data_IF_418357960772
#
_entry.id   IF_418357960772
#
_cell.length_a   1.000
_cell.length_b   1.000
_cell.length_c   1.000
_cell.angle_alpha   90.00
_cell.angle_beta   90.00
_cell.angle_gamma   90.00
#
_symmetry.space_group_name_H-M   'P 1'
#
loop_
_entity.id
_entity.type
_entity.pdbx_description
1 polymer ?
#
# COMPACT_ATOMS: atom_id res chain seq x y z
N UNK A 1 -11.67 -30.36 0.53
CA UNK A 1 -12.90 -30.39 0.19
C UNK A 1 -13.49 -31.46 -0.47
N UNK A 2 -14.54 -32.38 -0.14
CA UNK A 2 -15.40 -33.12 -1.15
C UNK A 2 -15.82 -32.13 -1.97
N UNK A 3 -15.92 -32.58 -3.04
CA UNK A 3 -16.80 -32.02 -4.32
C UNK A 3 -18.19 -32.23 -3.83
N UNK A 4 -19.02 -30.79 -3.94
CA UNK A 4 -20.53 -30.48 -3.94
C UNK A 4 -21.20 -31.42 -5.31
N UNK A 5 -21.45 -32.60 -5.31
CA UNK A 5 -22.70 -32.88 -6.18
C UNK A 5 -23.41 -33.03 -6.57
N UNK A 6 -24.04 -32.74 -7.68
CA UNK A 6 -25.50 -32.77 -8.65
C UNK A 6 -25.94 -33.76 -8.31
N UNK A 7 -27.38 -34.14 -8.65
CA UNK A 7 -28.09 -34.62 -9.52
C UNK A 7 -29.10 -33.45 -9.64
N UNK A 8 -29.41 -33.66 -11.20
CA UNK A 8 -30.37 -32.79 -11.40
C UNK A 8 -31.56 -33.62 -11.99
N UNK A 9 -31.62 -34.83 -11.74
CA UNK A 9 -32.66 -35.89 -12.43
C UNK A 9 -32.20 -36.58 -13.39
N UNK A 10 -31.31 -36.30 -13.74
CA UNK A 10 -30.28 -37.61 -15.14
C UNK A 10 -29.57 -38.42 -14.88
N UNK A 11 -29.73 -38.72 -13.37
CA UNK A 11 -28.82 -40.28 -13.27
C UNK A 11 -29.99 -41.37 -13.26
N UNK A 12 -29.62 -42.26 -14.47
CA UNK A 12 -30.29 -43.53 -14.33
C UNK A 12 -29.25 -44.45 -14.27
N UNK A 13 -30.18 -45.77 -15.02
CA UNK A 13 -29.55 -47.01 -14.63
C UNK A 13 -27.98 -47.49 -15.63
N UNK A 14 -27.86 -46.12 -16.84
CA UNK A 14 -26.49 -46.16 -17.50
C UNK A 14 -25.28 -45.27 -17.02
N UNK A 15 -26.07 -44.38 -15.84
CA UNK A 15 -24.79 -43.18 -15.07
C UNK A 15 -23.80 -43.96 -14.38
N UNK A 16 -24.02 -45.28 -14.08
CA UNK A 16 -23.09 -46.19 -13.67
C UNK A 16 -22.94 -45.69 -11.75
N UNK A 17 -21.29 -46.05 -11.61
CA UNK A 17 -21.28 -46.08 -9.73
C UNK A 17 -20.22 -45.45 -9.48
N UNK A 18 -19.89 -44.66 -8.47
CA UNK A 18 -18.78 -43.58 -7.77
C UNK A 18 -18.45 -44.75 -6.67
N UNK A 19 -16.71 -44.91 -7.65
CA UNK A 19 -16.36 -45.84 -6.65
C UNK A 19 -16.88 -47.63 -6.15
N UNK A 20 -17.70 -48.18 -7.10
CA UNK A 20 -18.35 -49.35 -6.40
C UNK A 20 -19.62 -48.97 -5.56
N UNK A 21 -19.73 -47.74 -5.19
CA UNK A 21 -20.96 -47.41 -4.78
C UNK A 21 -21.89 -46.32 -5.41
N UNK A 22 -23.28 -46.31 -4.68
CA UNK A 22 -24.46 -45.58 -5.53
C UNK A 22 -23.73 -44.32 -6.36
N UNK A 23 -24.30 -44.02 -7.27
CA UNK A 23 -23.82 -42.29 -7.71
C UNK A 23 -24.76 -41.49 -7.30
N UNK A 24 -24.10 -40.51 -6.40
CA UNK A 24 -25.37 -39.68 -5.94
C UNK A 24 -25.29 -37.77 -6.56
N UNK A 25 -24.66 -37.99 -7.95
CA UNK A 25 -24.68 -36.62 -8.57
C UNK A 25 -23.20 -36.52 -9.19
N UNK A 26 -23.24 -35.65 -10.16
CA UNK A 26 -21.92 -35.05 -11.18
C UNK A 26 -21.50 -34.11 -10.28
N UNK A 27 -20.36 -33.16 -10.49
CA UNK A 27 -19.38 -32.86 -10.82
C UNK A 27 -20.72 -31.28 -11.44
N UNK A 28 -21.04 -30.03 -11.26
CA UNK A 28 -21.05 -29.22 -11.69
C UNK A 28 -20.06 -28.52 -13.11
N UNK A 29 -20.91 -28.58 -14.01
CA UNK A 29 -19.43 -27.73 -15.05
C UNK A 29 -19.87 -26.50 -15.02
N UNK A 30 -18.27 -25.50 -15.64
CA UNK A 30 -19.10 -24.34 -16.09
C UNK A 30 -19.46 -23.92 -16.79
N UNK A 31 -20.61 -22.61 -16.89
CA UNK A 31 -21.45 -22.15 -17.82
C UNK A 31 -21.00 -21.57 -18.74
N UNK A 32 -19.46 -21.30 -18.53
CA UNK A 32 -18.48 -19.96 -19.69
C UNK A 32 -18.18 -21.00 -21.32
N UNK A 33 -19.24 -20.84 -22.12
CA UNK A 33 -18.79 -21.10 -23.31
C UNK A 33 -19.73 -22.60 -23.25
N UNK A 34 -20.53 -23.19 -22.66
CA UNK A 34 -21.08 -24.29 -22.23
C UNK A 34 -22.21 -24.31 -23.28
N UNK A 35 -23.25 -23.04 -23.91
CA UNK A 35 -24.18 -22.87 -25.06
C UNK A 35 -23.31 -23.34 -26.02
N UNK A 36 -22.10 -23.24 -26.32
CA UNK A 36 -21.40 -22.89 -28.14
C UNK A 36 -21.43 -25.04 -28.39
N UNK A 37 -21.32 -25.94 -27.28
CA UNK A 37 -21.25 -27.14 -27.61
C UNK A 37 -22.42 -27.96 -27.14
N UNK A 38 -23.33 -28.55 -28.04
CA UNK A 38 -24.81 -29.22 -27.81
C UNK A 38 -24.13 -30.97 -28.33
N UNK A 39 -24.95 -31.97 -27.83
CA UNK A 39 -25.93 -31.81 -26.90
C UNK A 39 -25.67 -31.56 -25.46
N UNK A 40 -26.20 -31.20 -24.80
CA UNK A 40 -25.75 -30.68 -23.27
C UNK A 40 -26.22 -31.98 -22.56
N UNK A 41 -26.06 -31.90 -20.89
CA UNK A 41 -26.40 -32.36 -19.70
C UNK A 41 -24.88 -34.07 -20.32
N UNK A 42 -24.38 -34.90 -19.40
CA UNK A 42 -23.67 -35.41 -19.38
C UNK A 42 -23.72 -36.78 -20.17
N UNK A 43 -25.43 -36.96 -20.34
CA UNK A 43 -25.88 -38.28 -20.88
C UNK A 43 -25.92 -37.86 -22.62
N UNK A 44 -25.85 -36.65 -22.71
CA UNK A 44 -26.20 -36.06 -23.79
C UNK A 44 -27.36 -35.93 -24.05
N UNK A 45 -28.67 -36.05 -23.34
CA UNK A 45 -30.38 -36.22 -23.42
C UNK A 45 -31.16 -34.55 -23.93
N UNK A 46 -30.17 -33.68 -23.63
CA UNK A 46 -30.68 -32.41 -23.91
C UNK A 46 -29.93 -31.54 -25.30
N UNK A 47 -30.77 -31.52 -26.78
CA UNK A 47 -30.38 -30.82 -27.62
C UNK A 47 -30.34 -29.60 -27.65
N UNK A 48 -30.95 -28.84 -26.86
CA UNK A 48 -30.92 -27.34 -26.38
C UNK A 48 -30.63 -27.01 -24.92
N UNK A 49 -30.03 -26.11 -24.98
CA UNK A 49 -30.09 -25.09 -23.32
C UNK A 49 -31.09 -25.21 -22.16
N UNK A 50 -32.82 -24.90 -23.33
CA UNK A 50 -34.11 -24.74 -22.96
C UNK A 50 -34.14 -26.11 -22.30
N UNK A 51 -34.25 -26.95 -22.87
CA UNK A 51 -33.80 -28.98 -22.58
C UNK A 51 -33.22 -28.88 -21.58
N UNK A 52 -32.21 -28.61 -21.54
CA UNK A 52 -30.94 -28.43 -20.37
C UNK A 52 -31.59 -27.80 -19.18
N UNK A 53 -32.05 -27.24 -18.61
CA UNK A 53 -32.60 -26.38 -18.28
C UNK A 53 -34.40 -26.92 -17.52
N UNK A 54 -34.43 -27.41 -18.43
CA UNK A 54 -36.27 -27.99 -18.23
C UNK A 54 -35.74 -29.60 -17.14
N UNK A 55 -34.44 -30.57 -17.62
CA UNK A 55 -33.98 -31.17 -16.68
C UNK A 55 -33.88 -30.74 -15.48
N UNK A 56 -33.92 -29.45 -14.57
CA UNK A 56 -33.38 -29.58 -13.29
C UNK A 56 -34.63 -29.61 -12.75
N UNK A 57 -35.01 -30.54 -12.19
CA UNK A 57 -36.47 -31.19 -11.75
C UNK A 57 -36.10 -30.78 -10.30
N UNK A 58 -35.61 -30.53 -9.57
CA UNK A 58 -35.10 -30.53 -8.10
C UNK A 58 -35.49 -28.93 -7.80
N UNK A 59 -35.87 -28.14 -8.80
CA UNK A 59 -36.15 -26.66 -8.44
C UNK A 59 -37.78 -26.74 -8.86
N UNK A 60 -38.69 -25.84 -8.47
CA UNK A 60 -39.63 -25.36 -9.10
C UNK A 60 -39.61 -25.04 -10.38
N UNK A 61 -40.74 -25.66 -11.10
CA UNK A 61 -40.76 -25.69 -12.70
C UNK A 61 -41.18 -24.23 -13.04
N UNK A 62 -39.73 -23.70 -13.97
CA UNK A 62 -39.96 -22.49 -14.37
C UNK A 62 -40.59 -22.32 -15.75
N UNK A 63 -41.82 -21.39 -15.61
CA UNK A 63 -42.09 -21.02 -16.76
C UNK A 63 -41.16 -20.97 -18.16
N UNK A 64 -41.76 -21.14 -19.70
CA UNK A 64 -41.40 -21.29 -20.67
C UNK A 64 -40.60 -20.56 -21.11
N UNK A 65 -40.73 -18.66 -20.38
CA UNK A 65 -40.67 -17.75 -20.83
C UNK A 65 -39.57 -16.98 -19.96
N UNK A 66 -39.68 -17.82 -18.51
CA UNK A 66 -38.26 -17.68 -18.22
C UNK A 66 -36.98 -18.62 -18.03
N UNK A 67 -37.20 -19.75 -19.02
CA UNK A 67 -35.83 -20.81 -19.58
C UNK A 67 -35.46 -20.16 -20.64
N UNK A 68 -36.65 -19.47 -21.20
CA UNK A 68 -35.88 -18.69 -22.70
C UNK A 68 -34.76 -17.45 -22.39
N UNK A 69 -35.31 -16.96 -21.33
CA UNK A 69 -34.92 -15.53 -20.53
C UNK A 69 -33.34 -16.07 -19.75
N UNK A 70 -33.14 -17.32 -19.12
CA UNK A 70 -31.97 -17.51 -18.67
C UNK A 70 -31.37 -18.47 -19.77
N UNK A 71 -32.07 -19.27 -20.93
CA UNK A 71 -31.48 -19.66 -22.31
C UNK A 71 -30.37 -18.35 -22.68
N UNK A 72 -30.87 -17.97 -22.74
CA UNK A 72 -30.58 -16.24 -23.62
C UNK A 72 -29.58 -15.83 -22.48
N UNK A 73 -29.57 -15.76 -21.28
CA UNK A 73 -28.33 -14.92 -20.80
C UNK A 73 -26.77 -16.36 -20.48
N UNK A 74 -27.68 -17.58 -20.14
CA UNK A 74 -26.30 -18.71 -20.18
C UNK A 74 -25.47 -18.07 -21.81
N UNK A 75 -26.37 -17.63 -22.90
CA UNK A 75 -25.80 -17.42 -23.99
C UNK A 75 -24.67 -16.57 -24.19
N UNK A 76 -25.26 -15.61 -23.41
CA UNK A 76 -23.99 -14.40 -23.44
C UNK A 76 -22.52 -14.88 -22.33
N UNK A 77 -22.59 -16.00 -21.71
CA UNK A 77 -21.96 -15.88 -20.72
C UNK A 77 -20.36 -16.93 -21.80
N UNK A 78 -19.67 -15.96 -22.22
CA UNK A 78 -18.53 -16.11 -22.61
C UNK A 78 -17.02 -16.46 -22.54
N UNK A 79 -16.59 -17.97 -22.56
CA UNK A 79 -14.89 -17.76 -22.04
C UNK A 79 -13.93 -16.83 -21.93
N UNK A 80 -13.87 -15.52 -23.22
CA UNK A 80 -13.71 -14.23 -22.70
C UNK A 80 -13.99 -12.95 -21.69
N UNK A 81 -15.23 -13.53 -21.15
CA UNK A 81 -15.88 -12.57 -20.15
C UNK A 81 -15.24 -12.34 -18.87
N UNK A 82 -14.35 -13.61 -18.44
CA UNK A 82 -13.26 -13.53 -17.24
C UNK A 82 -11.62 -13.07 -17.73
N UNK A 83 -11.47 -12.68 -18.69
CA UNK A 83 -10.46 -12.17 -19.57
C UNK A 83 -9.86 -11.30 -18.56
N UNK A 84 -10.70 -10.04 -18.24
CA UNK A 84 -10.30 -9.10 -17.42
C UNK A 84 -10.07 -9.48 -15.56
N UNK A 85 -10.58 -10.63 -15.42
CA UNK A 85 -10.32 -10.90 -14.07
C UNK A 85 -9.11 -11.17 -13.18
N UNK A 86 -7.92 -11.35 -14.16
CA UNK A 86 -6.62 -11.30 -14.19
C UNK A 86 -6.40 -10.16 -13.73
N UNK A 87 -4.97 -10.31 -12.99
CA UNK A 87 -4.15 -9.22 -11.92
C UNK A 87 -2.59 -9.16 -13.22
N UNK A 88 -2.40 -8.20 -13.88
CA UNK A 88 -1.83 -8.23 -15.04
C UNK A 88 -0.15 -7.92 -14.41
N UNK A 89 0.04 -6.75 -13.45
CA UNK A 89 0.97 -6.27 -13.14
C UNK A 89 1.43 -6.94 -11.78
N UNK A 90 0.08 -7.30 -11.21
CA UNK A 90 0.60 -7.85 -9.58
C UNK A 90 0.46 -6.47 -8.64
N UNK A 91 -0.46 -5.94 -8.91
CA UNK A 91 -0.67 -4.84 -7.74
C UNK A 91 -1.66 -4.91 -6.73
N UNK A 92 -2.47 -6.20 -7.26
CA UNK A 92 -3.41 -6.62 -6.23
C UNK A 92 -5.07 -6.38 -6.86
N UNK A 93 -5.15 -5.24 -7.79
CA UNK A 93 -6.13 -5.07 -8.80
C UNK A 93 -6.25 -5.79 -9.74
N UNK A 94 -7.45 -6.04 -10.02
CA UNK A 94 -7.64 -6.95 -11.21
C UNK A 94 -8.21 -5.74 -12.35
N UNK A 95 -7.46 -6.46 -13.51
CA UNK A 95 -7.89 -5.09 -14.78
C UNK A 95 -8.89 -4.42 -14.87
N UNK A 96 -10.21 -5.26 -14.82
CA UNK A 96 -11.12 -4.50 -14.91
C UNK A 96 -11.89 -3.47 -13.59
N UNK A 97 -10.86 -3.33 -12.74
CA UNK A 97 -10.90 -2.41 -11.71
C UNK A 97 -9.58 -1.82 -11.77
N UNK A 98 -8.86 -1.96 -12.52
CA UNK A 98 -7.32 -0.89 -12.81
C UNK A 98 -7.49 0.63 -13.88
N UNK A 99 -7.65 1.21 -13.58
CA UNK A 99 -7.24 2.07 -14.80
C UNK A 99 -6.20 1.95 -15.94
N UNK A 100 -5.05 1.27 -15.04
CA UNK A 100 -4.07 0.92 -15.75
C UNK A 100 -3.30 -0.43 -15.64
N UNK A 101 -4.20 -1.59 -16.00
CA UNK A 101 -3.63 -2.76 -16.00
C UNK A 101 -2.36 -3.05 -16.51
N UNK A 102 -1.49 -2.65 -16.73
CA UNK A 102 -0.02 -3.18 -17.01
C UNK A 102 1.08 -1.84 -16.45
N UNK A 103 0.55 -1.16 -15.23
CA UNK A 103 1.85 -0.71 -14.14
C UNK A 103 1.17 -0.52 -13.47
N UNK A 104 1.49 -1.54 -12.46
CA UNK A 104 1.52 -1.90 -10.99
C UNK A 104 1.54 -0.31 -10.00
N UNK A 105 2.01 0.70 -10.18
CA UNK A 105 2.14 2.16 -9.64
C UNK A 105 0.69 2.84 -9.89
N UNK A 106 -0.46 1.88 -10.48
CA UNK A 106 -1.64 2.58 -10.71
C UNK A 106 -2.59 1.56 -10.13
N UNK A 107 -3.55 1.74 -9.55
CA UNK A 107 -4.50 3.00 -9.47
C UNK A 107 -3.60 3.81 -7.68
N UNK A 108 -2.56 3.09 -7.41
CA UNK A 108 -1.70 3.02 -5.77
C UNK A 108 -0.04 2.98 -6.26
N UNK A 109 0.82 4.11 -5.87
CA UNK A 109 2.22 3.91 -5.44
C UNK A 109 2.68 3.31 -4.95
N UNK A 110 1.27 3.32 -3.37
CA UNK A 110 1.65 2.42 -2.48
C UNK A 110 1.59 1.34 -2.23
N UNK A 111 2.08 0.22 -3.36
CA UNK A 111 2.00 -0.84 -3.24
C UNK A 111 3.31 -1.78 -3.26
N UNK A 112 3.78 -3.13 -2.78
CA UNK A 112 4.82 -3.87 -2.51
C UNK A 112 5.24 -3.99 -4.38
N UNK A 113 4.80 -3.96 -5.41
CA UNK A 113 4.58 -3.76 -6.83
C UNK A 113 5.29 -2.95 -7.96
N UNK A 114 4.51 -1.91 -7.17
CA UNK A 114 5.37 -0.71 -7.44
C UNK A 114 6.48 -0.20 -7.10
N UNK A 115 7.84 -0.19 -8.02
CA UNK A 115 9.06 0.48 -7.58
C UNK A 115 9.23 1.84 -7.93
N UNK A 116 7.94 2.62 -7.53
CA UNK A 116 8.11 4.18 -7.61
C UNK A 116 8.90 4.70 -6.49
N UNK A 117 9.81 5.48 -6.32
CA UNK A 117 11.47 6.30 -5.86
C UNK A 117 11.28 7.72 -6.06
N UNK A 118 10.64 8.23 -5.32
CA UNK A 118 10.29 9.80 -5.72
C UNK A 118 11.72 10.58 -5.74
N UNK A 119 12.20 10.26 -4.56
CA UNK A 119 13.22 11.67 -4.18
C UNK A 119 14.55 10.82 -4.79
N UNK A 120 14.57 9.64 -4.93
CA UNK A 120 16.05 8.89 -5.71
C UNK A 120 16.85 8.47 -5.03
N UNK A 121 16.37 8.09 -3.13
CA UNK A 121 17.27 7.59 -2.38
C UNK A 121 17.69 5.99 -2.54
N UNK A 122 16.48 5.10 -3.39
CA UNK A 122 16.91 4.12 -3.40
C UNK A 122 16.47 2.95 -2.47
N UNK A 123 15.28 3.70 -2.01
CA UNK A 123 13.97 3.19 -1.13
C UNK A 123 12.84 3.21 -2.06
N UNK A 124 12.09 2.17 -1.98
CA UNK A 124 10.53 2.82 -2.58
C UNK A 124 9.79 3.08 -1.90
N UNK A 125 8.33 4.50 -2.84
CA UNK A 125 7.27 4.90 -1.69
C UNK A 125 6.50 4.25 -1.03
N UNK A 126 6.94 2.97 -1.15
CA UNK A 126 5.86 2.08 -0.62
C UNK A 126 6.61 1.59 0.93
N UNK A 127 7.87 1.16 0.66
CA UNK A 127 8.57 0.58 1.47
C UNK A 127 8.81 2.35 2.54
N UNK A 128 8.99 3.26 2.30
CA UNK A 128 9.07 4.29 3.51
C UNK A 128 7.36 4.61 3.88
N UNK A 129 6.40 4.46 3.01
CA UNK A 129 5.15 4.75 3.40
C UNK A 129 4.70 6.11 3.26
N UNK A 130 3.45 5.78 3.01
CA UNK A 130 2.26 7.07 2.25
C UNK A 130 2.27 8.54 3.24
N UNK A 131 2.26 8.28 4.85
CA UNK A 131 2.28 9.06 5.70
C UNK A 131 3.31 8.67 6.59
N UNK A 132 4.26 8.56 6.62
CA UNK A 132 5.25 8.33 7.67
C UNK A 132 6.16 9.48 7.19
N UNK A 133 6.52 10.00 8.01
CA UNK A 133 6.86 11.98 8.19
C UNK A 133 7.90 11.75 9.91
N UNK A 134 8.79 11.68 9.63
CA UNK A 134 10.20 11.32 10.79
C UNK A 134 10.59 11.86 11.37
N UNK A 135 10.78 13.63 10.82
CA UNK A 135 10.66 14.37 11.77
C UNK A 135 10.05 15.33 11.88
N UNK A 136 9.02 15.54 11.39
CA UNK A 136 7.40 16.33 11.63
C UNK A 136 7.09 17.38 10.84
N UNK A 137 8.03 17.95 10.09
CA UNK A 137 8.37 19.10 9.14
C UNK A 137 6.76 19.34 7.95
N UNK A 138 6.21 18.40 7.76
CA UNK A 138 5.12 17.44 6.84
C UNK A 138 5.44 17.32 5.56
N UNK A 139 6.45 17.57 5.41
CA UNK A 139 7.14 16.07 4.17
C UNK A 139 6.89 14.99 4.37
N UNK A 140 7.03 14.26 3.67
CA UNK A 140 6.62 12.75 4.01
C UNK A 140 7.85 11.89 3.42
N UNK A 141 8.43 11.03 4.30
CA UNK A 141 9.79 10.32 4.15
C UNK A 141 9.88 9.69 2.93
N UNK A 142 9.25 9.14 2.04
CA UNK A 142 8.98 9.23 0.33
C UNK A 142 8.89 10.44 -0.38
N UNK A 143 8.99 11.86 -0.13
CA UNK A 143 9.39 13.37 -0.74
C UNK A 143 10.91 13.30 0.04
N UNK A 144 11.52 12.55 0.91
CA UNK A 144 12.89 13.71 1.26
C UNK A 144 13.99 12.13 1.44
N UNK A 145 14.76 12.44 0.66
CA UNK A 145 15.97 11.62 0.33
C UNK A 145 16.61 11.47 1.69
N UNK A 146 16.64 10.04 1.82
CA UNK A 146 17.70 9.58 3.11
C UNK A 146 19.29 9.68 3.12
N UNK A 147 19.33 10.18 1.57
CA UNK A 147 20.81 10.06 1.46
C UNK A 147 21.43 11.57 1.06
N UNK A 148 20.47 12.60 1.04
CA UNK A 148 20.91 13.97 0.87
C UNK A 148 21.02 14.59 1.93
N UNK A 149 22.18 15.31 2.45
CA UNK A 149 22.28 16.35 3.22
C UNK A 149 22.27 17.76 2.78
N UNK A 150 21.40 18.75 2.22
CA UNK A 150 21.30 19.33 1.76
C UNK A 150 22.18 21.14 2.95
N UNK A 151 22.28 20.83 3.35
CA UNK A 151 23.01 22.49 4.47
C UNK A 151 24.11 21.76 5.23
N UNK A 152 24.84 20.41 5.13
CA UNK A 152 26.06 20.11 5.64
C UNK A 152 26.27 19.64 7.35
N UNK A 153 24.79 19.77 7.82
CA UNK A 153 24.92 19.23 9.13
C UNK A 153 24.73 17.99 9.95
N UNK A 154 25.15 16.92 9.10
CA UNK A 154 24.94 15.45 9.38
C UNK A 154 23.97 14.72 9.17
N UNK A 155 22.75 16.14 9.88
CA UNK A 155 21.38 14.94 9.24
C UNK A 155 21.45 14.98 8.11
N UNK A 156 19.94 13.93 7.38
CA UNK A 156 19.43 13.83 5.99
C UNK A 156 18.11 14.25 6.31
N UNK A 157 18.49 14.84 4.92
CA UNK A 157 16.86 16.13 4.90
C UNK A 157 15.64 15.00 5.01
N UNK A 158 15.55 13.38 5.18
CA UNK A 158 14.55 12.60 5.78
C UNK A 158 14.02 13.08 7.74
N UNK A 159 15.53 13.47 7.94
CA UNK A 159 15.85 13.65 9.64
C UNK A 159 16.00 14.84 10.23
N UNK A 160 15.95 16.11 9.16
CA UNK A 160 15.76 17.46 9.47
C UNK A 160 14.43 18.29 9.16
N UNK A 161 13.90 18.49 9.99
CA UNK A 161 12.59 19.35 10.03
C UNK A 161 13.35 20.80 8.81
N UNK A 162 14.33 20.90 9.07
CA UNK A 162 14.66 22.49 7.74
C UNK A 162 16.05 22.01 6.85
N UNK A 163 15.93 21.22 5.88
CA UNK A 163 16.86 20.84 4.75
C UNK A 163 17.81 21.93 4.72
N UNK A 164 17.42 23.36 4.93
CA UNK A 164 18.67 24.50 4.55
C UNK A 164 19.17 25.32 5.97
N UNK A 165 18.86 24.28 6.73
CA UNK A 165 19.21 25.27 7.96
C UNK A 165 20.06 24.34 8.99
N UNK A 166 21.17 24.44 9.10
CA UNK A 166 22.11 23.69 9.80
C UNK A 166 22.38 24.00 11.47
N UNK A 167 20.83 24.72 11.59
CA UNK A 167 20.61 24.80 13.10
C UNK A 167 19.63 23.89 13.63
N UNK A 168 18.92 23.21 12.46
CA UNK A 168 18.01 22.25 12.86
C UNK A 168 18.41 21.18 12.11
N UNK A 169 18.16 19.82 13.00
CA UNK A 169 17.34 19.46 14.14
C UNK A 169 18.51 20.39 15.35
N UNK A 170 19.74 19.88 14.99
CA UNK A 170 20.38 20.20 16.00
C UNK A 170 21.18 21.63 16.39
N UNK A 171 21.26 22.36 17.17
CA UNK A 171 22.27 23.23 17.88
C UNK A 171 23.29 23.46 17.55
N UNK A 172 24.52 22.32 17.42
CA UNK A 172 25.48 22.09 17.00
C UNK A 172 26.67 22.30 16.29
N UNK A 173 25.92 22.79 14.89
CA UNK A 173 26.57 23.39 14.17
C UNK A 173 25.94 25.00 13.80
N UNK A 174 25.62 25.72 14.98
CA UNK A 174 24.97 26.91 15.16
C UNK A 174 26.24 27.76 15.54
N UNK A 175 26.83 28.76 14.45
CA UNK A 175 27.92 29.73 15.10
C UNK A 175 26.95 30.35 16.67
N UNK A 176 26.72 29.95 17.57
CA UNK A 176 26.68 30.95 18.48
C UNK A 176 27.32 32.51 18.15
N UNK A 177 26.64 33.37 17.63
CA UNK A 177 27.28 34.89 17.57
C UNK A 177 26.92 35.35 19.15
N UNK A 178 27.61 34.58 20.14
CA UNK A 178 28.73 35.31 21.25
C UNK A 178 28.64 36.57 20.90
N UNK A 179 27.71 37.55 21.46
CA UNK A 179 28.38 38.96 21.33
C UNK A 179 29.57 39.20 21.90
N UNK A 180 30.80 39.07 21.46
CA UNK A 180 31.92 39.07 22.33
C UNK A 180 32.39 40.62 22.91
N UNK A 181 31.96 40.91 23.74
CA UNK A 181 31.90 41.96 24.71
C UNK A 181 33.58 42.81 24.02
N UNK A 182 33.13 43.85 23.45
CA UNK A 182 34.07 44.48 22.93
C UNK A 182 35.48 45.02 24.27
N UNK A 183 36.60 44.52 23.62
CA UNK A 183 38.03 44.81 24.67
C UNK A 183 37.27 45.36 25.72
N UNK A 184 37.35 46.92 24.81
CA UNK A 184 36.78 47.88 26.24
C UNK A 184 35.92 47.30 27.65
N UNK A 185 35.19 46.61 27.45
CA UNK A 185 34.34 46.25 28.57
C UNK A 185 34.92 45.36 29.40
N UNK A 186 35.88 44.55 29.23
CA UNK A 186 37.41 43.64 29.74
C UNK A 186 37.81 44.62 30.74
N UNK A 187 38.57 45.56 29.54
CA UNK A 187 39.49 46.65 30.78
C UNK A 187 38.74 47.76 31.65
N UNK A 188 36.91 47.58 31.12
CA UNK A 188 36.72 48.40 32.19
C UNK A 188 36.45 47.79 33.86
N UNK A 189 36.16 46.57 33.61
CA UNK A 189 36.09 45.34 34.94
C UNK A 189 37.54 45.10 35.39
N UNK A 190 38.57 44.98 34.63
CA UNK A 190 39.86 45.10 35.32
C UNK A 190 40.04 46.24 36.04
N UNK A 191 40.12 47.41 35.44
CA UNK A 191 40.53 48.32 36.53
C UNK A 191 39.50 48.58 37.72
N UNK A 192 37.95 48.53 37.31
CA UNK A 192 37.04 48.77 38.29
C UNK A 192 37.89 47.62 39.60
N UNK A 193 38.32 46.49 39.40
CA UNK A 193 38.75 45.36 40.79
C UNK A 193 40.22 45.98 40.84
N UNK A 194 41.14 46.58 40.09
CA UNK A 194 42.40 47.45 40.27
C UNK A 194 42.17 48.86 41.52
N UNK A 195 40.97 49.34 41.20
CA UNK A 195 40.16 50.25 41.65
C UNK A 195 40.27 50.10 43.29
N UNK A 196 39.39 48.57 43.49
CA UNK A 196 38.94 48.21 44.75
C UNK A 196 39.87 47.78 46.21
N UNK A 197 41.06 47.08 45.03
CA UNK A 197 42.21 46.45 45.18
C UNK A 197 42.56 48.12 45.79
N UNK A 198 43.00 48.51 45.09
CA UNK A 198 44.07 49.92 45.70
C UNK A 198 43.55 50.50 46.62
N UNK A 199 42.02 50.64 46.44
CA UNK A 199 41.18 52.10 47.89
C UNK A 199 41.92 51.01 49.10
N UNK A 200 41.31 49.76 49.21
CA UNK A 200 41.81 48.78 49.84
C UNK A 200 43.20 48.19 51.01
N UNK A 201 44.02 48.72 49.63
CA UNK A 201 45.71 48.64 50.23
C UNK A 201 46.05 50.58 50.87
N UNK A 202 45.10 51.26 50.48
CA UNK A 202 45.47 52.27 50.79
C UNK A 202 44.73 52.80 52.40
N UNK A 203 43.83 51.93 52.55
CA UNK A 203 43.36 52.25 54.07
C UNK A 203 43.85 51.50 54.83
N UNK A 204 44.76 50.34 54.49
CA UNK A 204 45.08 49.21 55.11
C UNK A 204 46.39 49.86 56.04
N UNK A 205 46.88 51.05 55.51
CA UNK A 205 47.81 51.71 55.19
C UNK A 205 48.17 53.02 56.81
N UNK A 206 47.01 53.65 56.74
CA UNK A 206 46.47 54.70 57.68
C UNK A 206 46.02 53.80 59.30
N UNK A 207 45.85 52.91 59.28
CA UNK A 207 45.55 52.51 60.77
C UNK A 207 47.05 51.68 61.69
N UNK A 208 48.16 52.10 61.20
CA UNK A 208 49.68 51.74 61.94
C UNK A 208 50.28 52.77 62.05
N UNK A 209 50.17 53.39 62.99
CA UNK A 209 50.92 54.54 63.83
C UNK A 209 50.28 55.62 65.11
N UNK A 210 50.62 54.60 66.12
CA UNK A 210 49.89 55.81 67.54
C UNK A 210 48.91 55.26 68.10
#
# INVERSE_FOLDING_TARGET
PLALLHDVGTIDSDSGQRMGATLTGFDTPSILGAWSSGPHLHDGSAATLQDAIAAHTTLPVLQASDRDALASFIQQAEPGDTADMIDSDGDGWANFQDPASGNACAPSAFNANCGQDTDSDGVSDFDEGETTDSDGDGLFDYQESSQLDDDGDTFNNQQDPDNTNSCVPELIFCSENVPTLPLLHSILLALALAGVLYRRAKMGRIGSKS
#
